data_IF_794171092993
#
_entry.id   IF_794171092993
#
_cell.length_a   1.000
_cell.length_b   1.000
_cell.length_c   1.000
_cell.angle_alpha   90.00
_cell.angle_beta   90.00
_cell.angle_gamma   90.00
#
_symmetry.space_group_name_H-M   'P 1'
#
loop_
_entity.id
_entity.type
_entity.pdbx_description
1 polymer ?
#
# COMPACT_ATOMS: atom_id res chain seq x y z
N UNK A 1 2.51 22.83 -0.45
CA UNK A 1 1.71 21.98 -0.07
C UNK A 1 2.80 20.87 0.50
N UNK A 2 3.38 20.35 1.67
CA UNK A 2 4.03 19.60 2.30
C UNK A 2 3.96 18.11 1.65
N UNK A 3 4.94 18.10 0.62
CA UNK A 3 4.60 16.60 0.26
C UNK A 3 5.61 15.64 0.84
N UNK A 4 4.66 14.16 1.44
CA UNK A 4 5.16 13.13 2.39
C UNK A 4 6.62 12.55 1.11
N UNK A 5 6.63 12.76 -0.32
CA UNK A 5 7.69 12.49 -0.80
C UNK A 5 7.90 13.16 -1.77
N UNK A 6 8.55 13.33 -2.84
CA UNK A 6 8.88 14.20 -4.17
C UNK A 6 7.89 13.85 -5.56
N UNK A 7 7.78 12.38 -5.22
CA UNK A 7 7.28 11.85 -6.37
C UNK A 7 5.71 11.33 -6.36
N UNK A 8 5.36 11.42 -5.04
CA UNK A 8 4.00 10.97 -5.01
C UNK A 8 3.04 12.38 -5.45
N UNK A 9 2.08 12.15 -6.47
CA UNK A 9 1.27 13.12 -7.22
C UNK A 9 -0.23 13.26 -5.95
N UNK A 10 -0.68 14.59 -6.02
CA UNK A 10 -1.42 15.11 -5.21
C UNK A 10 -3.06 14.48 -5.93
N UNK A 11 -2.94 12.87 -6.93
CA UNK A 11 -3.86 12.22 -7.05
C UNK A 11 -3.83 11.26 -5.74
N UNK A 12 -2.40 10.90 -5.25
CA UNK A 12 -2.27 9.36 -4.19
C UNK A 12 -2.93 9.94 -2.81
N UNK A 13 -4.31 9.75 -2.61
CA UNK A 13 -5.28 10.22 -0.93
C UNK A 13 -4.16 9.57 0.18
N UNK A 14 -3.40 8.69 -0.28
CA UNK A 14 -2.53 7.67 0.99
C UNK A 14 -1.67 6.57 0.38
N UNK A 15 -0.95 6.24 1.40
CA UNK A 15 0.82 5.95 1.26
C UNK A 15 1.04 4.77 2.20
N UNK A 16 1.38 3.40 2.02
CA UNK A 16 1.88 2.72 2.88
C UNK A 16 3.54 2.42 2.55
N UNK A 17 4.41 2.27 3.52
CA UNK A 17 6.13 2.31 3.60
C UNK A 17 5.74 0.71 4.48
N UNK A 18 5.98 -0.40 3.97
CA UNK A 18 6.77 -1.49 4.90
C UNK A 18 8.40 -1.39 4.33
N UNK A 19 9.01 -0.91 5.57
CA UNK A 19 10.44 -1.27 5.04
C UNK A 19 10.93 -1.62 6.55
N UNK A 20 11.80 -2.24 6.54
CA UNK A 20 12.30 -2.84 7.64
C UNK A 20 13.15 -2.13 8.96
N UNK A 21 13.39 -0.70 8.51
CA UNK A 21 13.31 0.27 9.54
C UNK A 21 12.20 0.77 9.91
N UNK A 22 11.22 1.38 9.52
CA UNK A 22 9.77 1.94 9.93
C UNK A 22 8.91 1.39 9.33
N UNK A 23 7.81 0.99 9.86
CA UNK A 23 6.20 0.66 9.11
C UNK A 23 5.00 2.08 9.35
N UNK A 24 5.01 2.76 8.13
CA UNK A 24 3.97 3.69 8.21
C UNK A 24 3.50 4.04 7.99
N UNK A 25 2.31 4.92 7.59
CA UNK A 25 0.99 5.42 6.44
C UNK A 25 0.87 7.02 6.56
N UNK A 26 1.07 7.38 5.61
CA UNK A 26 0.12 9.15 5.20
C UNK A 26 -1.01 9.08 4.77
N UNK A 27 -1.68 9.79 5.40
CA UNK A 27 -3.41 9.82 4.46
C UNK A 27 -3.70 11.54 4.24
N UNK A 28 -4.35 11.56 3.43
CA UNK A 28 -4.69 13.27 3.80
C UNK A 28 -6.18 13.15 4.33
N UNK A 29 -6.24 13.25 5.57
CA UNK A 29 -7.81 13.26 6.41
C UNK A 29 -8.07 14.07 5.83
N UNK A 30 -8.19 15.24 5.54
CA UNK A 30 -9.06 16.35 4.46
C UNK A 30 -9.68 15.92 3.37
N UNK A 31 -9.24 15.44 2.78
CA UNK A 31 -9.95 14.39 1.76
C UNK A 31 -11.19 13.62 2.08
N UNK A 32 -12.13 13.88 1.00
CA UNK A 32 -13.46 13.21 1.67
C UNK A 32 -13.21 11.42 1.36
N UNK A 33 -13.54 10.62 2.73
CA UNK A 33 -12.97 9.63 2.49
C UNK A 33 -11.65 9.10 3.29
N UNK A 34 -10.81 10.11 3.65
CA UNK A 34 -9.51 9.50 4.45
C UNK A 34 -9.57 8.80 5.43
N UNK A 35 -10.43 8.22 6.11
CA UNK A 35 -10.74 7.11 6.84
C UNK A 35 -10.69 5.86 5.93
N UNK A 36 -11.11 5.99 4.84
CA UNK A 36 -10.96 4.23 4.21
C UNK A 36 -10.06 4.14 3.52
N UNK A 37 -9.48 5.54 3.68
CA UNK A 37 -7.88 5.11 2.65
C UNK A 37 -6.73 4.78 4.09
N UNK A 38 -7.08 5.26 5.08
CA UNK A 38 -6.00 4.96 6.54
C UNK A 38 -6.73 3.58 6.39
N UNK A 39 -7.39 2.76 6.60
CA UNK A 39 -7.56 1.58 6.76
C UNK A 39 -7.51 0.41 5.71
N UNK A 40 -7.50 0.98 4.67
CA UNK A 40 -6.88 0.23 3.74
C UNK A 40 -5.17 0.24 4.08
N UNK A 41 -4.59 1.37 3.95
CA UNK A 41 -2.83 1.36 4.24
C UNK A 41 -2.82 0.36 5.28
N UNK A 42 -3.53 0.36 6.27
CA UNK A 42 -3.54 0.18 7.88
C UNK A 42 -3.92 -1.55 7.24
N UNK A 43 -5.21 -1.61 6.39
CA UNK A 43 -4.97 -3.45 5.90
C UNK A 43 -3.63 -3.84 5.31
N UNK A 44 -3.23 -3.46 4.62
CA UNK A 44 -1.89 -3.88 3.78
C UNK A 44 -1.19 -4.21 5.28
N UNK A 45 -1.02 -3.01 6.11
CA UNK A 45 0.11 -3.36 7.12
C UNK A 45 -0.07 -4.53 8.04
N UNK A 46 -1.39 -4.89 8.25
CA UNK A 46 -2.19 -6.04 8.56
C UNK A 46 -1.88 -7.53 8.51
N UNK A 47 -2.11 -7.26 6.48
CA UNK A 47 -1.55 -8.82 6.13
C UNK A 47 -0.38 -8.73 6.34
N UNK A 48 0.61 -8.05 6.39
CA UNK A 48 1.98 -8.60 5.87
C UNK A 48 3.01 -8.45 7.45
N UNK A 49 2.30 -8.52 8.35
CA UNK A 49 2.62 -8.62 9.65
C UNK A 49 2.16 -10.36 10.00
N UNK A 50 1.05 -10.80 9.90
CA UNK A 50 0.29 -11.75 10.36
C UNK A 50 1.16 -12.89 9.41
N UNK A 51 1.39 -13.19 7.92
CA UNK A 51 2.25 -13.87 7.35
C UNK A 51 2.92 -13.52 6.20
N UNK A 52 4.38 -13.37 6.25
CA UNK A 52 4.71 -12.81 4.54
C UNK A 52 4.55 -14.15 3.36
N UNK A 53 3.98 -14.35 2.84
CA UNK A 53 3.93 -15.05 1.89
C UNK A 53 3.39 -14.16 0.39
N UNK A 54 4.06 -14.82 -0.62
CA UNK A 54 3.70 -13.91 -2.03
C UNK A 54 2.40 -14.23 -2.24
N UNK A 55 1.06 -13.09 -2.15
CA UNK A 55 0.21 -12.93 -2.64
C UNK A 55 0.24 -12.02 -3.89
N UNK A 56 -1.12 -13.26 -4.87
CA UNK A 56 -1.39 -12.23 -6.06
C UNK A 56 -1.84 -10.92 -5.82
N UNK A 57 -1.49 -9.62 -6.37
CA UNK A 57 -2.25 -8.58 -6.45
C UNK A 57 -3.38 -8.60 -5.88
N UNK A 58 -3.94 -9.13 -6.92
CA UNK A 58 -5.81 -8.80 -6.37
C UNK A 58 -6.00 -8.96 -4.92
N UNK A 59 -5.21 -10.10 -4.50
CA UNK A 59 -5.72 -10.03 -3.19
C UNK A 59 -5.39 -8.91 -2.02
N UNK A 60 -3.62 -8.63 -2.49
CA UNK A 60 -3.21 -7.97 -1.73
C UNK A 60 -4.18 -6.83 -1.58
N UNK A 61 -4.64 -6.17 -2.43
CA UNK A 61 -5.75 -5.30 -2.76
C UNK A 61 -7.60 -5.32 -1.93
N UNK A 62 -7.50 -6.44 -2.23
CA UNK A 62 -9.07 -7.21 -2.17
C UNK A 62 -9.18 -6.78 -0.45
N UNK A 63 -8.07 -7.68 -0.17
CA UNK A 63 -7.97 -7.82 1.85
C UNK A 63 -8.02 -6.29 2.35
N UNK A 64 -6.69 -5.45 1.34
CA UNK A 64 -7.26 -4.03 2.19
C UNK A 64 -8.06 -3.43 2.11
N UNK A 65 -9.48 -3.59 0.84
CA UNK A 65 -10.69 -2.94 0.67
C UNK A 65 -11.29 -3.57 1.47
N UNK A 66 -11.67 -4.87 2.14
CA UNK A 66 -12.52 -5.65 2.93
C UNK A 66 -12.22 -5.08 4.51
N UNK A 67 -11.07 -4.24 4.69
CA UNK A 67 -10.88 -3.83 5.72
C UNK A 67 -10.87 -2.31 5.63
N UNK A 68 -11.45 -2.06 4.56
CA UNK A 68 -10.84 -0.37 4.62
C UNK A 68 -12.43 0.27 4.97
N UNK A 69 -13.60 -0.56 4.67
CA UNK A 69 -14.50 0.33 5.57
C UNK A 69 -14.92 -0.63 7.62
N UNK A 70 -13.96 -0.56 7.80
CA UNK A 70 -14.40 -1.10 8.95
C UNK A 70 -15.30 -0.38 9.93
N UNK A 71 -15.98 -0.51 10.67
CA UNK A 71 -16.90 0.12 11.66
C UNK A 71 -16.38 -0.38 13.36
N UNK A 72 -15.78 0.45 13.76
CA UNK A 72 -15.03 0.32 15.37
C UNK A 72 -15.95 1.04 16.10
N UNK A 73 -16.43 0.48 17.01
CA UNK A 73 -17.14 0.97 18.11
C UNK A 73 -16.70 0.54 19.41
N UNK A 74 -16.80 1.48 20.99
CA UNK A 74 -16.33 0.49 21.71
C UNK A 74 -16.99 -1.09 22.19
N UNK A 75 -17.99 -1.56 21.46
CA UNK A 75 -18.84 -2.60 22.03
C UNK A 75 -18.77 -3.47 20.65
N UNK A 76 -18.33 -3.48 19.12
CA UNK A 76 -18.37 -4.39 18.17
C UNK A 76 -17.04 -2.99 17.35
N UNK A 77 -16.73 -4.42 16.44
CA UNK A 77 -15.83 -4.08 15.33
C UNK A 77 -16.55 -4.90 13.88
N UNK A 78 -17.05 -4.32 13.07
CA UNK A 78 -17.33 -4.78 11.80
C UNK A 78 -16.52 -4.73 10.66
N UNK A 79 -16.49 -6.41 10.36
CA UNK A 79 -15.33 -5.99 8.82
C UNK A 79 -16.32 -6.37 7.35
N UNK A 80 -15.67 -6.03 6.24
CA UNK A 80 -16.40 -6.89 5.16
C UNK A 80 -17.23 -5.90 4.74
N UNK A 81 -17.54 -4.72 5.14
CA UNK A 81 -18.61 -3.38 4.96
C UNK A 81 -18.49 -2.98 3.55
N UNK A 82 -19.41 -2.70 2.47
CA UNK A 82 -19.18 -2.15 1.49
C UNK A 82 -18.84 -0.89 1.34
N UNK A 83 -18.27 -0.05 0.43
CA UNK A 83 -18.43 1.39 -0.17
C UNK A 83 -19.64 1.57 -1.19
N UNK A 84 -20.34 2.70 -0.89
CA UNK A 84 -21.33 2.78 -2.17
C UNK A 84 -20.79 2.86 -3.69
N UNK A 85 -19.34 3.62 -3.55
CA UNK A 85 -18.70 4.02 -4.98
C UNK A 85 -18.41 2.47 -5.67
N UNK A 86 -18.05 1.53 -4.74
CA UNK A 86 -17.25 0.12 -4.88
C UNK A 86 -18.62 -0.59 -5.46
N UNK A 87 -19.64 -0.59 -4.47
CA UNK A 87 -20.87 -1.20 -4.85
C UNK A 87 -21.19 -0.91 -6.41
N UNK A 88 -21.23 0.97 -6.71
CA UNK A 88 -21.47 1.40 -7.80
C UNK A 88 -20.92 0.70 -9.20
N UNK A 89 -19.44 0.87 -9.07
CA UNK A 89 -18.66 0.14 -10.07
C UNK A 89 -19.03 -1.13 -10.69
N UNK A 90 -19.62 -1.98 -9.24
CA UNK A 90 -19.94 -3.41 -9.80
C UNK A 90 -21.24 -3.47 -10.24
N UNK A 91 -22.21 -2.75 -10.40
CA UNK A 91 -23.70 -3.06 -10.70
C UNK A 91 -24.24 -2.09 -11.70
N UNK A 92 -23.45 -1.31 -12.10
CA UNK A 92 -23.29 -0.28 -13.69
C UNK A 92 -23.45 -0.53 -14.72
N UNK A 93 -23.60 -2.41 -15.33
CA UNK A 93 -24.31 -3.13 -16.17
C UNK A 93 -23.08 -4.16 -16.79
N UNK A 94 -23.64 -4.91 -18.20
CA UNK A 94 -22.67 -6.44 -18.14
C UNK A 94 -21.45 -6.01 -18.57
N UNK A 95 -20.60 -4.82 -18.79
CA UNK A 95 -19.58 -4.42 -18.90
C UNK A 95 -18.88 -3.41 -18.33
N UNK A 96 -19.36 -3.60 -16.94
CA UNK A 96 -18.78 -3.00 -15.58
C UNK A 96 -17.78 -3.69 -14.80
N UNK A 97 -17.63 -5.23 -15.31
CA UNK A 97 -16.27 -5.60 -14.60
C UNK A 97 -14.94 -5.77 -15.61
N UNK A 98 -13.90 -6.19 -15.65
CA UNK A 98 -12.93 -6.51 -16.12
C UNK A 98 -12.76 -8.04 -16.46
N UNK A 99 -11.95 -8.71 -17.40
CA UNK A 99 -11.91 -10.00 -17.50
C UNK A 99 -11.36 -10.75 -16.22
N UNK A 100 -12.29 -12.04 -15.50
CA UNK A 100 -11.56 -12.43 -14.54
C UNK A 100 -9.93 -12.68 -14.68
N UNK A 101 -9.72 -13.27 -16.03
CA UNK A 101 -8.27 -13.69 -16.25
C UNK A 101 -7.22 -12.65 -16.46
N UNK A 102 -7.36 -11.39 -16.30
CA UNK A 102 -6.97 -9.76 -16.21
C UNK A 102 -6.82 -9.77 -14.77
N UNK A 103 -7.99 -9.71 -14.17
CA UNK A 103 -7.34 -9.50 -12.69
C UNK A 103 -6.86 -10.57 -11.80
N UNK A 104 -6.61 -11.69 -12.13
CA UNK A 104 -6.02 -12.94 -11.81
C UNK A 104 -4.74 -12.64 -12.52
N UNK A 105 -3.97 -12.14 -13.23
CA UNK A 105 -2.96 -12.19 -13.51
C UNK A 105 -2.02 -10.74 -13.35
N UNK A 106 -3.17 -9.42 -13.67
CA UNK A 106 -2.58 -8.03 -13.17
C UNK A 106 -1.02 -8.16 -12.12
N UNK A 107 -0.20 -7.57 -12.24
CA UNK A 107 0.53 -7.16 -10.99
C UNK A 107 0.32 -5.66 -11.47
N UNK A 108 -0.16 -4.90 -9.95
CA UNK A 108 -0.04 -3.36 -9.88
C UNK A 108 1.65 -2.56 -10.30
N UNK A 109 1.37 -2.41 -11.19
CA UNK A 109 2.82 -1.17 -11.93
C UNK A 109 2.54 0.11 -11.55
N UNK A 110 3.58 0.53 -11.64
CA UNK A 110 3.37 2.00 -10.80
C UNK A 110 2.81 3.23 -12.38
N UNK A 111 2.63 2.27 -13.34
CA UNK A 111 2.28 2.75 -14.31
C UNK A 111 1.10 3.18 -15.05
N UNK A 112 0.06 3.04 -13.79
CA UNK A 112 -1.42 3.66 -13.83
C UNK A 112 -2.05 3.59 -15.19
N UNK A 113 -1.60 2.63 -15.79
CA UNK A 113 -2.38 2.36 -17.50
C UNK A 113 -3.81 1.33 -17.24
N UNK A 114 -4.39 1.23 -15.77
CA UNK A 114 -5.56 0.54 -15.58
C UNK A 114 -6.65 1.03 -14.73
N UNK A 115 -8.00 1.03 -15.21
CA UNK A 115 -8.64 1.66 -14.46
C UNK A 115 -8.86 1.22 -13.13
N UNK A 116 -8.34 1.67 -12.15
CA UNK A 116 -7.93 1.42 -10.83
C UNK A 116 -9.43 0.98 -9.82
N UNK A 117 -9.99 2.17 -9.81
CA UNK A 117 -11.50 2.21 -9.41
C UNK A 117 -12.04 0.58 -9.62
N UNK A 118 -12.14 0.22 -10.90
CA UNK A 118 -13.24 -0.95 -11.27
C UNK A 118 -11.96 -2.52 -10.43
N UNK A 119 -10.83 -2.72 -10.56
CA UNK A 119 -10.07 -3.48 -10.19
C UNK A 119 -9.97 -3.90 -8.31
N UNK A 120 -10.06 -2.59 -7.81
CA UNK A 120 -10.33 -2.18 -6.24
C UNK A 120 -11.53 -2.42 -6.19
N UNK A 121 -12.65 -2.42 -7.18
CA UNK A 121 -13.81 -3.46 -6.48
C UNK A 121 -14.21 -4.89 -6.97
N UNK A 122 -13.44 -4.94 -8.32
CA UNK A 122 -13.82 -6.88 -8.22
C UNK A 122 -12.77 -7.67 -7.09
N UNK A 123 -11.60 -7.17 -6.75
CA UNK A 123 -10.36 -7.58 -5.62
C UNK A 123 -11.82 -7.36 -4.71
N UNK A 124 -12.04 -6.32 -4.28
CA UNK A 124 -12.81 -6.92 -2.78
C UNK A 124 -14.17 -7.75 -3.32
N UNK A 125 -14.83 -7.81 -4.15
CA UNK A 125 -15.70 -8.37 -4.37
C UNK A 125 -15.35 -10.03 -4.49
N UNK A 126 -14.16 -10.18 -4.91
CA UNK A 126 -13.63 -11.82 -4.77
C UNK A 126 -13.34 -11.98 -3.68
N UNK A 127 -12.63 -10.97 -2.75
CA UNK A 127 -12.30 -11.32 -1.34
C UNK A 127 -13.70 -11.52 -0.15
N UNK A 128 -14.42 -10.94 -0.57
CA UNK A 128 -15.86 -11.35 -0.09
C UNK A 128 -16.56 -12.18 -0.20
N UNK A 129 -16.39 -12.44 -1.47
CA UNK A 129 -17.28 -13.81 -1.78
C UNK A 129 -16.04 -15.50 -1.57
N UNK A 130 -14.72 -14.89 -1.28
CA UNK A 130 -13.85 -16.20 -0.86
C UNK A 130 -14.25 -16.32 0.62
N UNK A 131 -14.39 -15.13 1.35
CA UNK A 131 -13.98 -14.91 3.26
C UNK A 131 -15.65 -15.03 3.64
N UNK A 132 -16.34 -15.42 2.83
CA UNK A 132 -17.82 -15.49 3.19
C UNK A 132 -18.61 -17.24 3.52
N UNK A 133 -17.68 -17.98 3.39
CA UNK A 133 -18.38 -19.57 3.85
C UNK A 133 -16.89 -19.71 4.54
N UNK A 134 -17.13 -20.93 5.39
CA UNK A 134 -15.72 -21.92 5.46
C UNK A 134 -15.31 -22.64 4.04
N UNK A 135 -15.99 -23.59 3.34
CA UNK A 135 -15.45 -23.99 2.04
C UNK A 135 -15.07 -22.97 1.70
N UNK A 136 -15.21 -21.73 0.83
CA UNK A 136 -14.84 -20.90 0.06
C UNK A 136 -13.74 -20.30 0.19
N UNK A 137 -13.32 -20.17 2.09
CA UNK A 137 -12.19 -20.02 2.62
C UNK A 137 -10.87 -21.15 2.78
N UNK A 138 -11.78 -22.28 2.08
CA UNK A 138 -10.42 -23.48 2.18
C UNK A 138 -10.36 -23.10 0.51
N UNK A 139 -11.05 -23.05 -0.45
CA UNK A 139 -10.50 -23.03 -1.42
C UNK A 139 -9.92 -21.32 -1.76
N UNK A 140 -9.64 -20.07 -1.34
CA UNK A 140 -8.61 -19.37 -1.20
C UNK A 140 -7.31 -19.45 -0.89
N UNK A 141 -7.12 -20.59 0.18
CA UNK A 141 -6.03 -21.43 1.22
C UNK A 141 -5.33 -21.96 -0.28
N UNK A 142 -6.35 -22.82 -0.71
CA UNK A 142 -5.35 -23.45 -1.55
C UNK A 142 -4.99 -22.89 -2.82
N UNK A 143 -5.95 -21.80 -3.26
CA UNK A 143 -5.33 -20.78 -4.47
C UNK A 143 -3.88 -20.31 -4.02
N UNK A 144 -4.20 -19.42 -2.91
CA UNK A 144 -3.13 -18.35 -2.63
C UNK A 144 -2.03 -19.48 -1.92
N UNK A 145 -2.14 -20.57 -1.40
CA UNK A 145 -0.65 -21.22 -0.94
C UNK A 145 0.42 -22.06 -2.92
N UNK A 146 -0.62 -22.16 -3.54
CA UNK A 146 -0.09 -22.33 -5.11
C UNK A 146 0.55 -21.36 -5.42
N UNK A 147 0.14 -20.30 -5.87
CA UNK A 147 0.46 -19.19 -6.29
C UNK A 147 1.93 -18.44 -5.42
N UNK A 148 1.73 -18.87 -3.84
CA UNK A 148 2.99 -18.64 -3.05
C UNK A 148 3.83 -19.61 -3.63
N UNK A 149 3.54 -21.00 -4.35
CA UNK A 149 4.69 -21.59 -5.07
C UNK A 149 5.38 -21.30 -6.18
N UNK A 150 4.70 -20.43 -7.01
CA UNK A 150 5.20 -20.17 -8.05
C UNK A 150 4.49 -20.10 -9.29
N UNK A 151 3.22 -21.36 -8.93
CA UNK A 151 1.73 -21.57 -10.21
C UNK A 151 1.82 -20.50 -10.92
N UNK A 152 1.23 -20.79 -12.08
CA UNK A 152 0.41 -19.65 -12.83
C UNK A 152 -1.20 -19.70 -12.10
N UNK A 153 -1.36 -18.11 -11.75
CA UNK A 153 -2.43 -17.52 -11.32
C UNK A 153 -4.05 -18.32 -11.73
N UNK A 154 -4.06 -18.37 -13.04
CA UNK A 154 -5.34 -18.78 -13.63
C UNK A 154 -5.67 -20.48 -13.49
N UNK A 155 -4.54 -21.34 -13.68
CA UNK A 155 -4.17 -22.91 -13.47
C UNK A 155 -4.28 -23.05 -12.08
N UNK A 156 -4.12 -22.07 -11.30
CA UNK A 156 -4.01 -22.30 -9.80
C UNK A 156 -5.45 -22.11 -9.26
N UNK A 157 -6.10 -21.22 -9.69
CA UNK A 157 -7.53 -20.75 -9.36
C UNK A 157 -8.64 -21.67 -9.64
N UNK A 158 -8.23 -22.13 -11.28
CA UNK A 158 -9.04 -23.31 -11.90
C UNK A 158 -8.92 -24.40 -10.30
N UNK A 159 -7.68 -25.05 -10.67
CA UNK A 159 -7.25 -25.90 -9.51
C UNK A 159 -8.21 -25.99 -8.54
N UNK A 160 -8.27 -24.64 -7.70
CA UNK A 160 -8.85 -24.51 -6.21
C UNK A 160 -9.97 -24.53 -5.82
N UNK A 161 -11.06 -24.00 -7.43
CA UNK A 161 -12.38 -23.56 -7.42
C UNK A 161 -13.34 -24.62 -7.71
N UNK A 162 -12.34 -24.96 -8.64
CA UNK A 162 -12.96 -25.93 -10.03
C UNK A 162 -13.43 -25.10 -11.02
N UNK A 163 -13.59 -24.28 -10.93
CA UNK A 163 -14.21 -22.90 -12.18
C UNK A 163 -13.51 -22.60 -13.23
N UNK A 164 -13.81 -22.43 -14.36
CA UNK A 164 -13.07 -21.33 -14.94
C UNK A 164 -12.81 -19.88 -14.72
N UNK A 165 -12.12 -19.15 -15.25
CA UNK A 165 -12.19 -17.87 -14.65
C UNK A 165 -13.56 -17.60 -15.31
N UNK A 166 -14.19 -17.09 -16.47
CA UNK A 166 -15.74 -16.92 -16.16
C UNK A 166 -17.24 -17.57 -15.88
N UNK A 167 -17.27 -18.23 -15.30
CA UNK A 167 -17.73 -19.44 -14.10
C UNK A 167 -17.43 -18.64 -13.13
N UNK A 168 -16.32 -18.43 -12.28
CA UNK A 168 -15.99 -17.98 -11.32
C UNK A 168 -16.46 -16.05 -11.43
N UNK A 169 -16.09 -15.33 -12.21
CA UNK A 169 -16.92 -14.27 -12.61
C UNK A 169 -18.34 -14.53 -12.39
N UNK A 170 -18.85 -15.15 -13.12
CA UNK A 170 -20.52 -15.11 -12.59
C UNK A 170 -20.94 -15.79 -11.40
N UNK A 171 -20.27 -17.03 -10.97
CA UNK A 171 -20.14 -16.86 -9.05
C UNK A 171 -20.47 -15.74 -8.64
N UNK A 172 -19.19 -14.71 -8.74
CA UNK A 172 -18.99 -13.72 -7.76
C UNK A 172 -20.15 -13.09 -8.31
N UNK A 173 -20.30 -12.73 -9.46
CA UNK A 173 -21.24 -11.41 -9.99
C UNK A 173 -22.42 -11.70 -8.87
N UNK A 174 -23.25 -13.10 -9.38
CA UNK A 174 -24.43 -13.50 -8.63
C UNK A 174 -24.52 -13.65 -7.07
N UNK A 175 -22.94 -13.58 -6.36
CA UNK A 175 -23.20 -13.59 -4.84
C UNK A 175 -23.27 -11.84 -4.54
N UNK A 176 -22.79 -11.27 -5.43
CA UNK A 176 -22.93 -9.51 -5.67
C UNK A 176 -23.98 -8.76 -4.99
N UNK A 177 -25.33 -9.75 -6.25
CA UNK A 177 -26.81 -9.54 -6.16
C UNK A 177 -27.42 -10.28 -4.96
N UNK A 178 -26.70 -10.85 -4.24
CA UNK A 178 -27.22 -11.56 -2.71
C UNK A 178 -27.12 -9.88 -1.43
N UNK A 179 -27.40 -10.53 0.05
CA UNK A 179 -26.99 -9.75 0.85
C UNK A 179 -25.72 -9.99 0.88
N UNK A 180 -24.72 -8.71 1.26
CA UNK A 180 -23.89 -8.31 1.61
C UNK A 180 -23.56 -8.42 2.95
N UNK A 181 -22.99 -9.37 3.99
CA UNK A 181 -23.06 -9.62 4.87
C UNK A 181 -21.52 -9.16 5.93
N UNK A 182 -21.73 -8.32 6.39
CA UNK A 182 -20.75 -7.78 7.62
C UNK A 182 -20.20 -9.03 8.87
N UNK A 183 -19.15 -9.16 8.88
CA UNK A 183 -18.57 -9.83 9.63
C UNK A 183 -18.40 -9.31 11.15
N UNK A 184 -18.79 -9.96 12.64
CA UNK A 184 -18.71 -9.12 13.29
C UNK A 184 -17.81 -10.27 14.42
N UNK A 185 -16.75 -10.00 14.63
CA UNK A 185 -16.24 -11.24 15.42
C UNK A 185 -16.86 -10.88 17.41
N UNK A 186 -16.73 -12.30 17.89
CA UNK A 186 -17.07 -12.49 19.16
C UNK A 186 -16.04 -12.52 20.02
N UNK A 187 -15.50 -10.81 20.36
CA UNK A 187 -14.04 -11.15 21.09
C UNK A 187 -14.07 -9.43 21.80
N UNK A 188 -13.52 -9.51 22.75
CA UNK A 188 -13.66 -8.89 23.88
C UNK A 188 -12.57 -7.39 23.27
N UNK A 189 -12.89 -6.06 23.05
CA UNK A 189 -12.45 -5.01 22.48
C UNK A 189 -11.81 -4.36 23.49
N UNK A 190 -10.07 -4.73 23.80
CA UNK A 190 -9.20 -4.20 24.55
C UNK A 190 -9.81 -2.73 24.35
N UNK A 191 -9.76 -1.62 25.49
CA UNK A 191 -9.33 -0.02 25.42
C UNK A 191 -8.36 0.40 25.59
N UNK A 192 -7.18 0.64 24.92
CA UNK A 192 -6.23 1.17 25.24
C UNK A 192 -6.32 2.45 25.74
N UNK A 193 -5.24 2.58 27.00
CA UNK A 193 -4.73 3.75 27.22
C UNK A 193 -3.99 4.41 26.64
N UNK A 194 -4.04 5.89 25.83
CA UNK A 194 -3.46 6.36 24.24
C UNK A 194 -3.56 7.46 25.21
N UNK A 195 -1.87 8.09 25.37
CA UNK A 195 -1.44 9.51 25.18
C UNK A 195 -1.09 10.35 24.48
N UNK A 196 -2.24 11.52 23.87
CA UNK A 196 -1.98 12.13 22.83
C UNK A 196 -1.47 13.65 22.96
N UNK A 197 0.01 13.71 22.35
CA UNK A 197 0.80 15.08 22.99
C UNK A 197 0.85 15.88 21.45
N UNK A 198 0.64 16.97 21.95
CA UNK A 198 0.70 17.97 20.74
C UNK A 198 2.06 18.31 20.61
N UNK A 199 2.41 18.24 19.28
CA UNK A 199 4.08 18.23 18.92
C UNK A 199 4.36 20.35 18.60
N UNK A 200 5.45 20.98 19.17
CA UNK A 200 5.65 22.04 18.78
C UNK A 200 5.55 21.87 17.10
N UNK A 201 5.76 23.19 16.53
CA UNK A 201 6.18 23.79 15.18
C UNK A 201 7.40 22.57 14.77
N UNK A 202 8.55 22.98 15.77
CA UNK A 202 9.81 22.40 15.27
C UNK A 202 9.94 20.77 15.22
N UNK A 203 9.39 20.43 16.13
CA UNK A 203 9.23 18.81 16.41
C UNK A 203 8.53 18.40 15.00
N UNK A 204 7.42 18.76 14.65
CA UNK A 204 6.46 18.50 13.54
C UNK A 204 7.56 18.58 12.03
N UNK A 205 8.12 19.63 12.22
CA UNK A 205 8.80 19.90 10.96
C UNK A 205 9.96 18.85 10.62
N UNK A 206 10.60 18.12 11.79
CA UNK A 206 11.38 17.38 12.20
C UNK A 206 11.47 15.91 11.98
N UNK A 207 9.98 15.89 12.13
CA UNK A 207 9.11 14.59 12.11
C UNK A 207 9.23 14.51 10.35
N UNK A 208 8.54 15.46 10.00
CA UNK A 208 8.48 15.22 8.37
C UNK A 208 9.61 15.26 7.71
N UNK A 209 10.87 15.12 8.10
CA UNK A 209 11.78 15.18 7.70
C UNK A 209 12.70 13.98 7.78
N UNK A 210 12.28 12.87 9.23
CA UNK A 210 12.65 11.64 9.64
C UNK A 210 12.02 11.26 8.40
N UNK A 211 11.14 11.44 8.02
CA UNK A 211 9.93 10.44 7.66
C UNK A 211 10.24 10.41 6.02
N UNK A 212 10.54 11.76 5.41
CA UNK A 212 11.01 11.52 4.24
C UNK A 212 11.85 10.94 3.77
N UNK A 213 13.28 10.59 5.05
CA UNK A 213 14.51 10.29 4.80
C UNK A 213 14.52 9.05 4.80
N UNK A 214 13.44 8.10 5.17
CA UNK A 214 12.85 6.64 5.58
C UNK A 214 12.66 6.66 3.87
N UNK A 215 12.02 6.61 2.98
CA UNK A 215 11.73 6.62 1.25
C UNK A 215 13.22 6.34 1.18
N UNK A 216 14.21 6.79 1.48
CA UNK A 216 15.19 6.55 0.65
C UNK A 216 16.33 5.01 0.75
N UNK A 217 16.09 4.55 -0.27
CA UNK A 217 16.99 3.09 -0.45
C UNK A 217 18.55 3.26 0.43
N UNK A 218 18.43 2.18 1.35
CA UNK A 218 19.93 2.44 1.68
C UNK A 218 21.09 1.67 0.86
N UNK A 219 20.90 1.22 -0.49
CA UNK A 219 21.46 0.38 -1.05
C UNK A 219 21.32 1.12 -2.74
N UNK A 220 22.08 2.16 -3.13
CA UNK A 220 22.63 2.10 -4.33
C UNK A 220 22.95 0.75 -5.03
N UNK A 221 21.86 0.25 -5.45
CA UNK A 221 21.98 -0.99 -6.23
C UNK A 221 23.51 -1.52 -7.95
N UNK A 222 24.14 -2.10 -7.84
CA UNK A 222 24.82 -2.37 -9.04
C UNK A 222 24.26 -2.44 -10.16
N UNK A 223 22.57 -2.38 -10.53
CA UNK A 223 21.52 -3.00 -11.20
C UNK A 223 21.41 -1.91 -12.16
N UNK A 224 21.80 -0.12 -11.68
CA UNK A 224 21.58 0.95 -12.43
C UNK A 224 21.85 0.79 -13.64
N UNK A 225 22.98 -0.03 -14.33
CA UNK A 225 23.12 -0.24 -15.31
C UNK A 225 21.80 -1.36 -16.48
N UNK A 226 21.62 -2.41 -16.18
CA UNK A 226 21.14 -3.13 -16.37
C UNK A 226 19.73 -2.44 -16.99
N UNK A 227 18.89 -1.30 -16.46
CA UNK A 227 18.20 -0.71 -16.32
C UNK A 227 18.02 -0.15 -17.54
N UNK A 228 19.02 0.73 -18.23
CA UNK A 228 19.51 1.23 -19.17
C UNK A 228 19.50 0.13 -20.75
N UNK A 229 19.42 -1.15 -20.50
CA UNK A 229 19.72 -1.95 -21.64
C UNK A 229 18.62 -2.34 -22.42
N UNK A 230 18.74 -2.05 -23.86
CA UNK A 230 17.59 -2.26 -24.88
C UNK A 230 16.85 -1.00 -24.30
N UNK A 231 16.83 -0.06 -24.03
CA UNK A 231 16.35 1.48 -24.31
C UNK A 231 16.85 2.34 -25.12
N UNK A 232 15.66 2.68 -25.52
CA UNK A 232 16.07 3.89 -26.68
C UNK A 232 17.06 5.26 -25.81
N UNK A 233 17.43 6.00 -26.87
CA UNK A 233 18.53 7.10 -26.45
C UNK A 233 18.22 8.29 -25.51
N UNK A 234 16.79 8.57 -26.13
CA UNK A 234 15.44 9.13 -25.70
C UNK A 234 15.24 8.73 -24.18
N UNK A 235 15.00 7.61 -24.01
CA UNK A 235 14.44 6.87 -22.75
C UNK A 235 15.93 6.44 -21.74
N UNK A 236 16.81 6.44 -22.13
CA UNK A 236 18.42 6.76 -21.13
C UNK A 236 18.33 7.84 -20.91
N UNK A 237 18.43 9.22 -21.83
CA UNK A 237 18.76 10.80 -21.46
C UNK A 237 17.14 11.00 -20.78
N UNK A 238 16.58 10.86 -20.78
CA UNK A 238 15.21 11.09 -19.41
C UNK A 238 15.32 10.39 -17.72
N UNK A 239 15.25 9.06 -18.03
CA UNK A 239 16.18 8.70 -17.18
C UNK A 239 17.41 8.95 -16.00
N UNK A 240 18.56 9.17 -16.76
CA UNK A 240 19.58 9.75 -16.07
C UNK A 240 18.82 11.32 -16.08
N UNK A 241 18.62 11.89 -16.75
CA UNK A 241 17.67 12.98 -16.07
C UNK A 241 16.97 13.01 -14.57
N UNK A 242 15.88 12.29 -14.65
CA UNK A 242 15.35 11.79 -13.29
C UNK A 242 16.18 11.26 -12.20
N UNK A 243 17.09 10.60 -12.57
CA UNK A 243 18.41 9.69 -11.30
C UNK A 243 19.17 11.43 -11.11
N UNK A 244 19.54 11.81 -11.81
CA UNK A 244 20.17 13.46 -11.46
C UNK A 244 19.46 13.98 -10.42
N UNK A 245 18.26 14.61 -10.96
CA UNK A 245 17.18 15.02 -10.28
C UNK A 245 16.78 14.87 -8.50
N UNK A 246 16.97 13.13 -8.65
CA UNK A 246 16.36 12.83 -7.08
C UNK A 246 17.80 12.40 -6.69
N UNK A 247 18.90 12.65 -6.67
CA UNK A 247 20.32 12.56 -5.94
C UNK A 247 19.97 13.85 -5.35
N UNK A 248 20.04 14.88 -6.02
CA UNK A 248 20.06 16.56 -5.61
C UNK A 248 18.75 17.06 -5.05
N UNK A 249 17.46 16.58 -5.20
CA UNK A 249 16.86 16.29 -4.00
C UNK A 249 16.88 15.86 -2.94
N UNK A 250 17.45 14.82 -2.76
CA UNK A 250 18.12 13.76 -1.50
C UNK A 250 19.01 14.66 -0.75
N UNK A 251 19.97 15.33 -1.67
CA UNK A 251 21.41 15.81 -1.22
C UNK A 251 20.52 17.29 -0.28
N UNK A 252 19.44 18.18 -0.99
CA UNK A 252 18.82 19.10 -0.34
C UNK A 252 18.18 18.49 0.86
N UNK A 253 17.45 17.21 0.79
CA UNK A 253 16.55 16.54 1.70
C UNK A 253 17.66 17.00 3.09
N UNK A 254 18.85 16.40 3.20
CA UNK A 254 19.59 15.48 4.13
C UNK A 254 20.52 16.93 4.86
N UNK A 255 20.62 17.80 3.65
CA UNK A 255 21.32 19.51 4.51
C UNK A 255 19.93 19.63 5.01
N UNK A 256 18.87 20.01 4.73
CA UNK A 256 17.59 20.40 5.15
C UNK A 256 17.85 19.67 6.34
N UNK A 257 17.80 18.59 6.72
CA UNK A 257 17.18 17.82 7.78
C UNK A 257 18.31 17.80 8.97
N UNK A 258 19.52 17.95 8.77
CA UNK A 258 20.67 18.05 9.94
C UNK A 258 20.78 19.85 10.10
N UNK A 259 20.24 20.61 9.51
CA UNK A 259 20.34 22.25 9.52
C UNK A 259 19.06 22.40 10.41
N UNK A 260 18.12 21.50 10.35
CA UNK A 260 16.86 21.62 11.40
C UNK A 260 17.11 20.88 12.90
N UNK A 261 17.91 20.02 12.54
CA UNK A 261 18.24 19.61 13.72
C UNK A 261 19.28 19.57 14.79
N UNK A 262 19.99 21.04 14.11
CA UNK A 262 21.21 21.34 14.85
C UNK A 262 20.75 22.29 15.78
N UNK A 263 19.46 23.22 15.90
CA UNK A 263 18.45 23.78 16.90
C UNK A 263 17.97 23.32 18.09
N UNK A 264 18.19 21.57 17.95
CA UNK A 264 17.35 21.26 18.91
C UNK A 264 17.92 19.31 19.20
N UNK A 265 19.16 19.43 19.06
CA UNK A 265 20.03 18.46 19.28
C UNK A 265 20.35 17.28 20.43
N UNK A 266 19.04 17.52 21.49
CA UNK A 266 18.75 16.79 22.03
C UNK A 266 17.22 16.23 22.54
N UNK A 267 16.72 16.95 21.66
CA UNK A 267 14.84 16.48 21.23
C UNK A 267 15.35 14.83 20.54
N UNK A 268 14.21 14.27 21.01
CA UNK A 268 14.29 13.06 20.70
C UNK A 268 14.17 12.93 18.92
N UNK A 269 13.29 13.86 18.46
CA UNK A 269 13.19 14.11 17.06
C UNK A 269 14.46 14.51 16.12
N UNK A 270 15.33 15.16 16.91
CA UNK A 270 16.10 15.67 15.86
C UNK A 270 17.39 14.66 16.24
N UNK A 271 17.51 13.68 17.45
CA UNK A 271 18.36 13.00 17.05
C UNK A 271 18.17 11.91 15.86
N UNK A 272 16.52 11.57 15.88
CA UNK A 272 16.30 10.57 14.74
C UNK A 272 16.58 11.29 13.69
N UNK A 273 16.61 12.07 13.14
CA UNK A 273 16.51 12.46 11.83
C UNK A 273 17.97 13.01 11.47
N UNK A 274 18.64 13.35 12.57
CA UNK A 274 20.77 12.92 12.14
C UNK A 274 20.91 11.53 12.09
N UNK A 275 20.22 10.76 13.08
CA UNK A 275 21.39 9.62 12.66
C UNK A 275 20.43 9.00 11.11
N UNK A 276 19.06 9.47 10.45
CA UNK A 276 18.91 9.10 9.53
C UNK A 276 19.36 8.95 8.13
N UNK A 277 19.86 10.64 8.57
CA UNK A 277 20.18 11.56 7.87
C UNK A 277 22.07 11.14 7.35
N UNK A 278 22.61 10.64 8.00
CA UNK A 278 24.18 10.03 8.60
C UNK A 278 24.08 8.75 7.99
N UNK A 279 23.22 8.13 8.27
CA UNK A 279 22.82 6.36 7.57
C UNK A 279 22.76 6.19 6.20
N UNK A 280 21.79 7.47 5.46
CA UNK A 280 21.91 7.35 4.25
C UNK A 280 23.65 7.58 3.30
N UNK A 281 23.33 6.55 1.93
CA UNK A 281 24.83 6.47 1.50
C UNK A 281 25.08 7.66 1.19
N UNK A 282 26.16 8.46 1.87
CA UNK A 282 26.34 10.04 1.64
C UNK A 282 27.80 10.18 2.44
N UNK A 283 28.26 8.65 2.48
CA UNK A 283 29.58 9.06 3.40
C UNK A 283 30.55 9.76 2.79
N UNK A 284 30.68 10.51 2.06
CA UNK A 284 32.09 11.38 1.26
C UNK A 284 31.25 12.96 1.64
N UNK A 285 30.07 12.91 2.23
CA UNK A 285 29.42 14.52 2.26
C UNK A 285 29.76 15.04 3.56
N UNK A 286 29.74 13.63 4.84
CA UNK A 286 30.32 14.37 6.22
C UNK A 286 31.85 14.77 6.48
N UNK A 287 32.64 14.50 5.64
CA UNK A 287 33.92 14.78 5.49
C UNK A 287 34.22 15.89 5.56
N UNK A 288 33.51 17.37 5.03
CA UNK A 288 33.78 18.37 4.84
C UNK A 288 33.13 19.25 5.90
N UNK A 289 32.50 18.70 6.85
CA UNK A 289 32.74 19.67 7.99
C UNK A 289 32.94 19.39 9.31
N UNK A 290 34.23 19.26 9.52
CA UNK A 290 34.84 18.78 10.62
C UNK A 290 36.47 19.84 10.03
#
# INVERSE_FOLDING_TARGET
MVKAWPRVTQSVAGWYSPNSQRIYTVVDLSSMGGNTVLFHEYGHHFMFQMKSGSYPSWFVEGFAEYYAMVDIRPDRIQFGRNSPGRMNSLTMGANSWARMEDVLTWRISPSGRYPGHLYYAQAWAMTHYFMSTPERTEMLGRYLAAVARGEDSIPAMEAATGRTPEELQNDVRRYMTGTIRAYTPQIEIPIPEIEITRMTAAESALGWLELRLDTTRVIENHDEDEDLEGKSDAERTRILRDRAEAREDRRTLITSAISAAAGSLFTRWALAVTSRAVRSPGKRAAAEIA
#
